data_IF_471429378156
#
_entry.id   IF_471429378156
#
_cell.length_a   1.000
_cell.length_b   1.000
_cell.length_c   1.000
_cell.angle_alpha   90.00
_cell.angle_beta   90.00
_cell.angle_gamma   90.00
#
_symmetry.space_group_name_H-M   'P 1'
#
loop_
_entity.id
_entity.type
_entity.pdbx_description
1 polymer ?
#
# COMPACT_ATOMS: atom_id res chain seq x y z
N UNK A 1 -5.27 11.93 -10.84
CA UNK A 1 -5.73 10.25 -9.94
C UNK A 1 -5.21 9.76 -10.81
N UNK A 2 -3.80 8.83 -9.96
CA UNK A 2 -3.09 7.96 -10.38
C UNK A 2 -3.70 6.33 -9.44
N UNK A 3 -3.06 5.36 -10.11
CA UNK A 3 -3.51 4.36 -9.75
C UNK A 3 -1.92 3.60 -9.25
N UNK A 4 -1.84 3.35 -7.96
CA UNK A 4 -0.48 3.03 -7.66
C UNK A 4 -0.67 1.58 -7.14
N UNK A 5 0.34 0.93 -7.74
CA UNK A 5 -0.03 -1.13 -7.25
C UNK A 5 1.45 -1.27 -6.62
N UNK A 6 1.39 -1.75 -5.31
CA UNK A 6 1.95 -2.40 -4.64
C UNK A 6 2.10 -3.98 -4.41
N UNK A 7 3.03 -4.71 -4.49
CA UNK A 7 3.10 -5.97 -4.03
C UNK A 7 3.57 -6.06 -2.83
N UNK A 8 3.04 -6.45 -1.76
CA UNK A 8 3.43 -6.49 -0.18
C UNK A 8 3.58 -7.96 0.53
N UNK A 9 4.45 -7.88 1.48
CA UNK A 9 4.81 -8.91 2.37
C UNK A 9 3.93 -9.34 3.22
N UNK A 10 2.50 -8.69 3.09
CA UNK A 10 1.34 -8.52 4.27
C UNK A 10 0.94 -9.87 4.45
N UNK A 11 1.25 -10.35 4.83
CA UNK A 11 0.24 -12.43 4.79
C UNK A 11 -0.60 -12.20 6.65
N UNK A 12 -0.46 -11.18 7.37
CA UNK A 12 -1.69 -11.31 8.34
C UNK A 12 -1.99 -10.20 8.49
N UNK A 13 -3.70 -10.45 9.30
CA UNK A 13 -4.59 -9.37 9.38
C UNK A 13 -3.99 -8.22 10.63
N UNK A 14 -3.05 -8.49 11.32
CA UNK A 14 -2.36 -7.46 11.90
C UNK A 14 -1.42 -6.39 11.76
N UNK A 15 -0.83 -6.97 10.18
CA UNK A 15 -0.07 -6.46 9.28
C UNK A 15 -0.86 -5.07 8.23
N UNK A 16 -1.68 -5.91 7.63
CA UNK A 16 -2.86 -5.00 6.80
C UNK A 16 -3.65 -3.95 7.54
N UNK A 17 -3.80 -4.05 8.80
CA UNK A 17 -4.50 -3.15 9.74
C UNK A 17 -3.44 -1.67 9.70
N UNK A 18 -2.28 -2.43 10.02
CA UNK A 18 -0.91 -0.96 10.28
C UNK A 18 -1.12 -0.52 9.02
N UNK A 19 -0.73 -1.13 7.63
CA UNK A 19 -0.99 -0.73 6.50
C UNK A 19 -2.15 0.48 6.14
N UNK A 20 -3.23 -0.10 6.48
CA UNK A 20 -4.27 0.59 6.25
C UNK A 20 -4.63 1.84 7.67
N UNK A 21 -4.12 1.79 8.60
CA UNK A 21 -3.88 2.82 9.21
C UNK A 21 -3.09 4.00 8.59
N UNK A 22 -1.48 3.90 7.89
CA UNK A 22 -0.67 4.32 7.76
C UNK A 22 -1.54 5.09 6.44
N UNK A 23 -2.03 3.97 5.45
CA UNK A 23 -2.67 5.05 4.56
C UNK A 23 -3.36 5.95 4.22
N UNK A 24 -4.36 5.92 5.66
CA UNK A 24 -5.68 6.42 6.28
C UNK A 24 -5.22 7.63 6.71
N UNK A 25 -4.14 7.82 7.20
CA UNK A 25 -3.20 9.11 7.51
C UNK A 25 -2.64 9.88 6.23
N UNK A 26 -2.86 9.64 5.08
CA UNK A 26 -1.76 10.60 4.29
C UNK A 26 -3.62 10.85 3.52
N UNK A 27 -3.47 12.22 3.80
CA UNK A 27 -4.54 13.36 2.49
C UNK A 27 -4.57 12.87 1.36
N UNK A 28 -3.86 12.31 1.06
CA UNK A 28 -3.69 12.58 -0.72
C UNK A 28 -4.37 11.26 -1.01
N UNK A 29 -4.50 9.91 0.07
CA UNK A 29 -4.80 8.85 -0.87
C UNK A 29 -6.00 8.97 -0.29
N UNK A 30 -6.78 8.89 -1.69
CA UNK A 30 -8.61 9.20 -1.90
C UNK A 30 -9.21 7.54 -1.53
N UNK A 31 -8.53 6.35 -2.09
CA UNK A 31 -9.33 4.83 -1.83
C UNK A 31 -7.91 4.25 -1.84
N UNK A 32 -7.89 2.93 -1.41
CA UNK A 32 -7.04 1.74 -0.97
C UNK A 32 -7.87 0.86 -1.09
N UNK A 33 -7.41 -0.69 -1.44
CA UNK A 33 -8.17 -1.67 -1.66
C UNK A 33 -6.89 -2.85 -1.66
N UNK A 34 -6.89 -3.84 -0.37
CA UNK A 34 -5.79 -4.87 -0.11
C UNK A 34 -6.74 -5.78 -1.00
N UNK A 35 -5.99 -6.87 -1.81
CA UNK A 35 -6.13 -7.69 -2.54
C UNK A 35 -5.90 -9.19 -1.55
N UNK A 36 -6.78 -9.43 -0.63
CA UNK A 36 -6.47 -10.65 0.11
C UNK A 36 -6.63 -12.08 -0.28
N UNK A 37 -7.37 -11.56 -1.55
CA UNK A 37 -7.89 -13.05 -2.28
C UNK A 37 -6.56 -13.50 -3.23
N UNK A 38 -6.07 -12.86 -4.22
CA UNK A 38 -4.49 -13.08 -4.39
C UNK A 38 -3.65 -13.22 -3.36
N UNK A 39 -3.17 -14.44 -3.66
CA UNK A 39 -1.87 -14.90 -2.69
C UNK A 39 -0.63 -14.25 -2.93
N UNK A 40 -0.60 -12.76 -4.07
CA UNK A 40 0.29 -12.15 -4.21
C UNK A 40 0.21 -11.01 -3.39
N UNK A 41 -0.22 -10.52 -2.49
CA UNK A 41 -1.32 -9.75 -0.98
C UNK A 41 -0.93 -8.14 -1.77
N UNK A 42 -1.77 -8.17 -2.82
CA UNK A 42 -1.47 -6.51 -3.38
C UNK A 42 -1.89 -5.62 -3.12
N UNK A 43 -1.52 -4.67 -2.81
CA UNK A 43 -2.17 -3.24 -2.39
C UNK A 43 -2.09 -2.32 -3.17
N UNK A 44 -3.58 -2.16 -3.89
CA UNK A 44 -4.00 -0.89 -4.78
C UNK A 44 -4.20 0.49 -4.21
N UNK A 45 -3.32 1.58 -4.59
CA UNK A 45 -3.55 3.16 -3.98
C UNK A 45 -4.15 3.79 -4.93
N UNK A 46 -5.37 4.50 -4.95
CA UNK A 46 -5.85 5.25 -5.56
C UNK A 46 -5.53 6.67 -4.79
N UNK A 47 -4.81 7.78 -5.43
CA UNK A 47 -4.18 9.22 -4.71
C UNK A 47 -4.04 10.15 -5.81
N UNK A 48 -4.16 11.25 -5.14
CA UNK A 48 -3.96 12.63 -6.49
C UNK A 48 -2.26 13.20 -5.61
N UNK A 49 -1.51 13.19 -6.90
CA UNK A 49 -0.12 13.66 -6.17
C UNK A 49 0.71 12.90 -5.13
N UNK A 50 0.49 11.24 -5.11
CA UNK A 50 1.22 10.23 -4.42
C UNK A 50 2.16 9.90 -4.95
N UNK A 51 3.43 10.22 -4.51
CA UNK A 51 4.54 9.12 -5.04
C UNK A 51 4.57 8.05 -4.20
N UNK A 52 4.93 7.34 -5.27
CA UNK A 52 5.49 5.51 -4.68
C UNK A 52 6.11 5.41 -4.05
N UNK A 53 7.37 5.57 -4.30
CA UNK A 53 8.59 5.90 -3.60
C UNK A 53 8.47 6.07 -1.70
N UNK A 54 7.37 7.30 -1.66
CA UNK A 54 7.30 7.96 -0.68
C UNK A 54 6.46 6.68 0.47
N UNK A 55 5.23 5.61 -0.41
CA UNK A 55 4.48 5.02 0.37
C UNK A 55 4.99 3.76 0.62
N UNK A 56 6.03 3.46 -0.49
CA UNK A 56 6.84 2.56 -0.37
C UNK A 56 7.83 2.45 1.05
N UNK A 57 8.80 3.49 0.96
CA UNK A 57 9.96 3.68 2.20
C UNK A 57 8.81 3.37 3.82
N UNK A 58 7.77 4.22 3.54
CA UNK A 58 6.43 4.91 5.13
C UNK A 58 6.21 3.28 5.37
N UNK A 59 5.96 2.14 4.27
CA UNK A 59 6.26 0.69 4.62
C UNK A 59 7.00 -0.13 5.50
N UNK A 60 8.29 0.08 4.26
CA UNK A 60 9.29 -0.42 4.88
C UNK A 60 10.11 0.52 6.10
N UNK A 61 10.13 1.67 6.35
CA UNK A 61 10.35 1.52 7.87
C UNK A 61 9.00 1.18 8.73
N UNK A 62 8.14 0.90 8.41
CA UNK A 62 6.97 0.04 9.63
C UNK A 62 7.42 -1.66 9.49
N UNK A 63 8.49 -1.99 8.71
CA UNK A 63 8.78 -3.41 9.00
C UNK A 63 8.03 -4.07 7.56
N UNK A 64 7.24 -3.95 6.68
CA UNK A 64 6.83 -4.30 5.72
C UNK A 64 7.37 -4.12 4.69
N UNK A 65 7.53 -5.36 3.80
CA UNK A 65 8.18 -5.22 2.07
C UNK A 65 6.99 -4.91 1.44
N UNK A 66 7.14 -3.53 0.61
CA UNK A 66 6.61 -3.15 -0.54
C UNK A 66 7.49 -2.97 -1.54
N UNK A 67 6.56 -2.90 -2.76
CA UNK A 67 7.60 -3.44 -4.01
C UNK A 67 6.34 -2.56 -4.99
N UNK A 68 7.02 -1.62 -5.47
CA UNK A 68 6.00 -0.62 -7.03
C UNK A 68 5.97 -1.88 -8.04
N UNK A 69 4.79 -2.15 -8.18
CA UNK A 69 4.20 -2.98 -9.42
C UNK A 69 3.90 -2.02 -10.19
N UNK A 70 4.98 -1.48 -11.27
CA UNK A 70 5.06 -0.05 -12.45
C UNK A 70 4.67 -1.52 -13.88
N UNK A 71 3.26 -1.03 -13.78
CA UNK A 71 2.75 -2.00 -15.38
C UNK A 71 2.36 -0.99 -16.31
#
# INVERSE_FOLDING_TARGET
MNVLVFKTNVTTKRKVSKVSTLLTLFPTIQQWNFDLEDCDNILRIVASDLSPRYVETALQKAGIGCEELAY
#
